data_IF_594108475610
#
_entry.id   IF_594108475610
#
_cell.length_a   1.000
_cell.length_b   1.000
_cell.length_c   1.000
_cell.angle_alpha   90.00
_cell.angle_beta   90.00
_cell.angle_gamma   90.00
#
_symmetry.space_group_name_H-M   'P 1'
#
loop_
_entity.id
_entity.type
_entity.pdbx_description
1 polymer ?
#
# COMPACT_ATOMS: atom_id res chain seq x y z
N UNK A 1 11.03 -13.67 16.99
CA UNK A 1 12.05 -13.18 15.50
C UNK A 1 13.19 -14.09 14.64
N UNK A 2 12.55 -14.22 13.54
CA UNK A 2 13.79 -14.38 12.79
C UNK A 2 14.29 -13.32 11.67
N UNK A 3 15.71 -13.48 12.37
CA UNK A 3 16.92 -12.44 11.39
C UNK A 3 16.11 -10.58 11.26
N UNK A 4 15.18 -10.33 11.55
CA UNK A 4 14.82 -9.23 10.61
C UNK A 4 14.75 -7.75 11.02
N UNK A 5 14.42 -8.10 12.89
CA UNK A 5 14.99 -7.09 14.02
C UNK A 5 15.93 -6.82 14.66
N UNK A 6 17.12 -5.85 14.24
CA UNK A 6 17.94 -6.04 14.77
C UNK A 6 19.23 -6.49 13.97
N UNK A 7 19.29 -7.15 12.87
CA UNK A 7 20.30 -7.40 11.49
C UNK A 7 20.49 -5.58 11.37
N UNK A 8 21.80 -6.04 10.28
CA UNK A 8 21.80 -4.36 9.30
C UNK A 8 20.71 -4.68 8.56
N UNK A 9 19.88 -3.95 8.25
CA UNK A 9 19.06 -4.04 7.24
C UNK A 9 19.69 -3.40 6.17
N UNK A 10 19.23 -4.07 4.88
CA UNK A 10 20.36 -3.62 4.03
C UNK A 10 19.12 -2.62 3.68
N UNK A 11 19.65 -0.82 2.94
CA UNK A 11 18.74 -0.26 1.81
C UNK A 11 18.50 -0.77 0.37
N UNK A 12 16.57 -0.59 0.66
CA UNK A 12 15.81 -1.32 -0.59
C UNK A 12 16.68 -0.02 -1.82
N UNK A 13 16.86 -0.50 -2.85
CA UNK A 13 17.19 0.15 -4.34
C UNK A 13 15.78 0.02 -4.75
N UNK A 14 15.22 1.33 -4.59
CA UNK A 14 13.56 1.31 -5.38
C UNK A 14 13.97 0.67 -6.93
N UNK A 15 14.53 1.82 -7.66
CA UNK A 15 14.69 1.65 -8.63
C UNK A 15 15.21 0.43 -9.48
N UNK A 16 16.52 0.04 -8.88
CA UNK A 16 16.81 -1.41 -9.05
C UNK A 16 15.80 -2.22 -9.34
N UNK A 17 15.05 -2.55 -7.70
CA UNK A 17 13.87 -3.68 -8.34
C UNK A 17 12.99 -3.31 -8.65
N UNK A 18 12.58 -2.38 -9.41
CA UNK A 18 11.33 -1.61 -10.35
C UNK A 18 11.65 -2.41 -11.53
N UNK A 19 13.63 -2.37 -12.12
CA UNK A 19 14.08 -2.89 -13.63
C UNK A 19 13.25 -4.20 -14.18
N UNK A 20 13.16 -5.39 -13.32
CA UNK A 20 12.73 -6.53 -13.88
C UNK A 20 11.37 -6.23 -14.09
N UNK A 21 10.37 -5.52 -13.88
CA UNK A 21 8.92 -5.45 -14.03
C UNK A 21 9.28 -4.24 -15.31
N UNK A 22 9.91 -3.45 -15.39
CA UNK A 22 9.78 -2.20 -16.31
C UNK A 22 10.03 -3.07 -17.80
N UNK A 23 11.35 -4.31 -17.42
CA UNK A 23 11.73 -4.95 -18.76
C UNK A 23 10.72 -5.71 -19.74
N UNK A 24 9.53 -5.87 -18.81
CA UNK A 24 8.01 -6.67 -19.40
C UNK A 24 7.12 -5.43 -19.73
N UNK A 25 7.46 -5.01 -20.89
CA UNK A 25 6.52 -4.03 -21.84
C UNK A 25 5.10 -4.37 -22.10
N UNK A 26 4.77 -5.04 -21.94
CA UNK A 26 3.21 -5.79 -22.16
C UNK A 26 2.86 -5.28 -20.37
N UNK A 27 3.31 -6.25 -19.48
CA UNK A 27 3.01 -5.95 -17.95
C UNK A 27 3.03 -4.70 -17.89
N UNK A 28 4.03 -3.77 -18.00
CA UNK A 28 4.12 -2.59 -17.82
C UNK A 28 2.87 -2.09 -18.28
N UNK A 29 2.50 -1.41 -19.34
CA UNK A 29 1.29 -1.30 -20.22
C UNK A 29 0.29 -1.62 -20.01
N UNK A 30 0.39 -2.90 -19.70
CA UNK A 30 -1.44 -3.92 -19.19
C UNK A 30 -1.49 -2.84 -17.71
N UNK A 31 -0.73 -3.02 -16.55
CA UNK A 31 -0.68 -2.26 -15.33
C UNK A 31 -0.94 -0.91 -15.58
N UNK A 32 -0.28 -0.31 -16.54
CA UNK A 32 -0.39 1.11 -16.02
C UNK A 32 -2.37 1.70 -16.95
N UNK A 33 -2.30 1.02 -18.04
CA UNK A 33 -3.85 0.85 -18.31
C UNK A 33 -4.93 0.69 -17.50
N UNK A 34 -4.78 -0.35 -16.69
CA UNK A 34 -5.35 -1.24 -15.66
C UNK A 34 -5.72 -0.05 -14.52
N UNK A 35 -4.66 0.50 -13.46
CA UNK A 35 -4.82 1.54 -12.69
C UNK A 35 -5.05 2.59 -13.34
N UNK A 36 -5.15 3.16 -14.57
CA UNK A 36 -5.57 4.37 -15.43
C UNK A 36 -6.97 4.47 -15.67
N UNK A 37 -7.48 3.21 -15.27
CA UNK A 37 -9.42 2.73 -15.79
C UNK A 37 -9.60 3.05 -14.27
N UNK A 38 -9.35 2.51 -13.34
CA UNK A 38 -9.61 2.82 -11.34
C UNK A 38 -9.52 4.02 -11.32
N UNK A 39 -8.48 4.72 -11.66
CA UNK A 39 -8.49 6.65 -11.34
C UNK A 39 -9.74 7.05 -12.13
N UNK A 40 -9.65 6.50 -13.83
CA UNK A 40 -10.86 7.60 -14.32
C UNK A 40 -12.02 7.26 -13.55
N UNK A 41 -12.38 5.94 -13.31
CA UNK A 41 -13.72 5.55 -12.78
C UNK A 41 -13.99 6.34 -11.25
N UNK A 42 -13.17 6.38 -10.39
CA UNK A 42 -13.13 7.13 -9.31
C UNK A 42 -13.82 8.87 -9.49
N UNK A 43 -12.34 8.91 -10.45
CA UNK A 43 -12.68 10.86 -10.57
C UNK A 43 -13.90 10.72 -11.27
N UNK A 44 -14.97 9.34 -12.19
CA UNK A 44 -15.85 10.01 -12.78
C UNK A 44 -17.34 9.93 -11.16
N UNK A 45 -16.99 9.01 -10.47
CA UNK A 45 -17.63 9.26 -9.14
C UNK A 45 -17.79 10.12 -8.73
N UNK A 46 -16.29 11.00 -8.11
CA UNK A 46 -16.23 12.06 -7.73
C UNK A 46 -16.91 13.63 -8.61
N UNK A 47 -16.89 13.71 -9.92
CA UNK A 47 -17.01 14.95 -10.53
C UNK A 47 -19.30 14.58 -10.66
N UNK A 48 -19.37 13.23 -10.22
CA UNK A 48 -20.84 12.89 -10.60
C UNK A 48 -21.55 12.88 -9.11
N UNK A 49 -21.16 13.49 -7.66
CA UNK A 49 -21.26 13.87 -6.66
C UNK A 49 -20.75 15.61 -5.84
N UNK A 50 -21.94 16.37 -6.56
CA UNK A 50 -22.02 17.24 -5.79
C UNK A 50 -21.27 17.38 -4.40
N UNK A 51 -21.74 16.60 -3.27
CA UNK A 51 -21.53 16.67 -1.94
C UNK A 51 -19.95 16.22 -1.96
N UNK A 52 -19.21 16.22 -3.01
CA UNK A 52 -17.64 14.45 -2.87
C UNK A 52 -17.18 15.65 -2.29
N UNK A 53 -16.51 16.75 -2.00
CA UNK A 53 -15.56 17.79 -0.73
C UNK A 53 -16.50 17.47 0.68
N UNK A 54 -17.51 17.73 0.94
CA UNK A 54 -18.32 17.56 2.13
C UNK A 54 -17.82 16.15 2.49
N UNK A 55 -18.39 15.21 1.77
CA UNK A 55 -18.03 13.83 2.35
C UNK A 55 -16.55 13.80 2.70
N UNK A 56 -15.60 13.91 2.17
CA UNK A 56 -13.67 14.24 2.41
C UNK A 56 -13.96 15.20 3.67
N UNK A 57 -14.32 15.76 3.09
CA UNK A 57 -14.36 16.57 4.96
C UNK A 57 -14.48 15.89 6.34
N UNK A 58 -16.16 15.45 5.95
CA UNK A 58 -16.71 14.24 6.65
C UNK A 58 -15.85 12.97 7.54
N UNK A 59 -15.24 12.83 6.18
CA UNK A 59 -14.48 11.50 6.30
C UNK A 59 -13.09 12.08 7.27
N UNK A 60 -12.28 13.08 6.90
CA UNK A 60 -11.21 13.48 7.09
C UNK A 60 -11.80 13.97 9.05
N UNK A 61 -12.51 14.84 9.38
CA UNK A 61 -12.90 15.02 10.55
C UNK A 61 -13.40 13.72 11.66
N UNK A 62 -13.62 13.20 10.83
CA UNK A 62 -14.53 11.64 12.17
C UNK A 62 -13.07 11.26 12.23
N UNK A 63 -12.32 10.67 11.41
CA UNK A 63 -10.68 9.91 11.58
C UNK A 63 -9.97 10.78 12.26
N UNK A 64 -9.71 12.33 12.77
CA UNK A 64 -8.93 13.02 13.22
C UNK A 64 -9.67 12.82 14.47
N UNK A 65 -11.08 13.52 14.73
CA UNK A 65 -11.68 13.12 16.15
C UNK A 65 -11.58 11.54 16.88
N UNK A 66 -11.78 10.64 15.90
CA UNK A 66 -11.87 9.24 16.30
C UNK A 66 -9.60 9.11 16.68
N UNK A 67 -9.03 9.52 16.00
CA UNK A 67 -7.81 9.16 16.64
C UNK A 67 -7.28 9.95 17.43
N UNK A 68 -7.62 11.45 17.78
CA UNK A 68 -7.36 12.12 18.86
C UNK A 68 -7.96 11.70 20.74
N UNK A 69 -9.14 10.61 19.94
CA UNK A 69 -9.76 9.81 21.61
C UNK A 69 -9.78 8.60 21.47
N UNK A 70 -8.84 8.12 20.73
CA UNK A 70 -8.24 6.83 20.25
C UNK A 70 -8.56 6.01 21.11
N UNK A 71 -8.22 6.48 22.77
CA UNK A 71 -8.20 5.00 23.85
C UNK A 71 -9.75 5.24 24.25
N UNK A 72 -10.14 6.63 24.07
CA UNK A 72 -11.87 5.80 24.92
C UNK A 72 -12.41 5.40 23.43
N UNK A 73 -12.48 5.49 22.67
CA UNK A 73 -12.79 4.67 21.36
C UNK A 73 -12.69 3.09 21.54
N UNK A 74 -11.09 2.80 21.87
CA UNK A 74 -10.74 1.41 22.06
C UNK A 74 -11.51 0.86 23.11
N UNK A 75 -11.48 1.33 24.38
CA UNK A 75 -12.55 0.81 25.39
C UNK A 75 -14.11 0.42 25.28
N UNK A 76 -14.23 1.81 24.52
CA UNK A 76 -15.61 1.76 23.75
C UNK A 76 -15.92 -0.05 22.96
N UNK A 77 -15.09 0.54 22.53
CA UNK A 77 -15.45 -0.60 21.25
C UNK A 77 -15.41 -2.47 22.05
N UNK A 78 -14.19 -2.50 23.03
CA UNK A 78 -13.56 -3.90 23.64
C UNK A 78 -15.14 -3.76 24.29
N UNK A 79 -15.51 -2.88 25.19
CA UNK A 79 -16.55 -2.97 26.07
C UNK A 79 -17.94 -4.07 25.48
N UNK A 80 -18.07 -2.87 24.63
CA UNK A 80 -19.39 -3.39 23.29
C UNK A 80 -19.20 -4.96 22.43
N UNK A 81 -18.00 -5.17 22.37
CA UNK A 81 -17.19 -6.39 22.09
C UNK A 81 -17.50 -7.48 22.78
N UNK A 82 -17.16 -7.61 23.70
CA UNK A 82 -17.33 -8.39 24.64
C UNK A 82 -18.53 -8.14 25.34
N UNK A 83 -19.59 -7.48 25.23
CA UNK A 83 -20.93 -7.66 25.74
C UNK A 83 -21.79 -8.63 24.35
N UNK A 84 -21.44 -8.25 23.32
CA UNK A 84 -22.02 -9.49 22.39
C UNK A 84 -21.43 -10.71 22.34
N UNK A 85 -20.43 -11.59 23.45
CA UNK A 85 -19.82 -12.51 23.47
C UNK A 85 -18.26 -12.81 22.37
N UNK A 86 -17.82 -11.65 22.02
CA UNK A 86 -16.64 -11.83 21.25
C UNK A 86 -15.58 -11.94 22.50
N UNK A 87 -14.31 -12.32 22.37
CA UNK A 87 -13.18 -12.65 23.03
C UNK A 87 -12.43 -11.87 22.40
N UNK A 88 -11.89 -10.44 23.18
CA UNK A 88 -10.69 -9.64 22.77
C UNK A 88 -9.47 -9.99 22.96
N UNK A 89 -8.49 -9.82 22.25
CA UNK A 89 -7.13 -9.58 22.28
C UNK A 89 -6.40 -8.55 22.31
N UNK A 90 -5.24 -8.32 22.60
CA UNK A 90 -4.46 -7.18 22.18
C UNK A 90 -2.95 -7.50 22.13
N UNK A 91 -2.30 -6.72 20.80
CA UNK A 91 -0.97 -7.50 20.82
C UNK A 91 0.16 -5.87 19.98
N UNK A 92 0.84 -6.01 21.03
CA UNK A 92 1.79 -4.59 20.85
C UNK A 92 2.65 -5.36 19.77
N UNK A 93 2.80 -5.85 19.34
CA UNK A 93 3.54 -6.32 18.20
C UNK A 93 3.09 -7.70 16.95
N UNK A 94 3.81 -7.28 15.86
CA UNK A 94 3.43 -8.39 14.92
C UNK A 94 3.85 -9.73 15.33
N UNK A 95 5.11 -9.93 16.27
CA UNK A 95 4.77 -11.38 17.10
C UNK A 95 3.98 -11.62 17.98
N UNK A 96 3.91 -10.86 19.23
CA UNK A 96 2.20 -10.87 19.86
C UNK A 96 1.03 -11.64 19.23
N UNK A 97 0.55 -11.04 17.99
CA UNK A 97 -0.22 -11.02 17.20
C UNK A 97 -0.24 -12.76 16.39
N UNK A 98 1.16 -12.86 15.59
CA UNK A 98 1.03 -14.31 15.47
C UNK A 98 1.14 -15.47 16.67
N UNK A 99 1.65 -15.10 17.74
CA UNK A 99 1.44 -15.72 18.79
C UNK A 99 0.09 -16.12 19.45
N UNK A 100 -1.20 -15.10 19.43
CA UNK A 100 -1.85 -15.65 20.05
C UNK A 100 -3.21 -16.11 18.57
N UNK A 101 -2.90 -16.00 17.14
CA UNK A 101 -3.12 -16.53 16.44
C UNK A 101 -2.50 -18.17 16.17
N UNK A 102 -1.70 -18.31 16.68
CA UNK A 102 -1.06 -19.90 16.32
C UNK A 102 -1.53 -20.37 17.82
N UNK A 103 -1.68 -19.46 18.76
CA UNK A 103 -2.04 -20.18 20.37
C UNK A 103 -3.67 -20.21 19.90
N UNK A 104 -4.57 -19.55 19.69
CA UNK A 104 -5.80 -20.43 19.27
C UNK A 104 -6.08 -21.29 18.87
N UNK A 105 -5.43 -21.30 17.53
CA UNK A 105 -5.82 -22.84 16.63
C UNK A 105 -4.95 -23.89 17.13
N UNK A 106 -4.16 -23.86 17.83
CA UNK A 106 -3.16 -25.04 18.41
C UNK A 106 -3.99 -25.83 19.60
N UNK A 107 -4.34 -25.11 20.44
CA UNK A 107 -5.54 -25.48 21.51
C UNK A 107 -6.58 -25.76 21.37
N UNK A 108 -7.14 -25.50 20.17
CA UNK A 108 -8.40 -26.19 19.30
C UNK A 108 -7.76 -27.33 18.24
N UNK A 109 -6.69 -27.58 18.55
CA UNK A 109 -5.97 -28.78 17.45
C UNK A 109 -6.26 -28.29 15.79
N UNK A 110 -6.57 -27.10 15.81
CA UNK A 110 -7.11 -26.61 14.43
C UNK A 110 -5.81 -26.93 12.91
N UNK A 111 -5.90 -27.14 12.35
CA UNK A 111 -4.36 -27.10 11.49
C UNK A 111 -4.74 -26.44 10.03
N UNK A 112 -5.97 -25.74 9.48
CA UNK A 112 -5.69 -25.21 8.36
C UNK A 112 -6.82 -23.76 9.11
N UNK A 113 -6.19 -22.71 7.98
CA UNK A 113 -6.74 -21.28 8.66
C UNK A 113 -6.98 -21.66 6.91
N UNK A 114 -8.65 -20.69 7.00
CA UNK A 114 -8.99 -20.31 5.72
C UNK A 114 -9.30 -18.91 5.83
N UNK A 115 -8.75 -17.92 5.13
CA UNK A 115 -8.40 -16.28 5.59
C UNK A 115 -8.85 -15.95 4.40
N UNK A 116 -9.58 -14.77 4.70
CA UNK A 116 -10.25 -13.36 4.00
C UNK A 116 -8.82 -12.31 3.74
N UNK A 117 -9.15 -11.62 2.59
CA UNK A 117 -7.68 -10.56 2.78
C UNK A 117 -7.78 -9.24 3.69
N UNK A 118 -5.98 -9.49 4.14
CA UNK A 118 -5.83 -8.67 4.97
C UNK A 118 -4.40 -8.01 5.12
N UNK A 119 -4.15 -7.32 5.03
CA UNK A 119 -2.73 -6.03 4.98
C UNK A 119 -2.30 -6.49 6.41
N UNK A 120 -3.28 -6.51 7.16
CA UNK A 120 -2.53 -6.27 8.60
C UNK A 120 -1.63 -8.09 8.94
N UNK A 121 -1.96 -9.14 8.31
CA UNK A 121 -1.40 -10.12 8.63
C UNK A 121 -0.23 -10.58 7.59
N UNK A 122 -0.05 -9.53 6.60
CA UNK A 122 1.21 -9.22 5.49
C UNK A 122 2.45 -8.16 5.78
N UNK A 123 1.89 -7.80 7.39
CA UNK A 123 2.21 -6.75 7.80
C UNK A 123 2.73 -7.32 9.26
N UNK A 124 2.26 -8.29 9.45
CA UNK A 124 2.45 -9.15 10.77
C UNK A 124 3.76 -10.39 10.20
N UNK A 125 3.44 -10.64 9.22
CA UNK A 125 4.43 -11.76 8.44
C UNK A 125 3.55 -12.86 8.92
N UNK A 126 2.65 -13.07 9.33
CA UNK A 126 1.75 -14.27 10.16
C UNK A 126 2.24 -15.65 9.32
N UNK A 127 1.70 -15.30 8.16
CA UNK A 127 1.93 -16.99 7.53
C UNK A 127 3.40 -17.74 7.63
N UNK A 128 4.14 -16.73 7.58
CA UNK A 128 5.70 -16.86 7.67
C UNK A 128 5.98 -17.61 9.32
N UNK A 129 5.41 -17.57 9.78
CA UNK A 129 5.32 -17.66 11.19
C UNK A 129 4.83 -19.06 11.29
N UNK A 130 3.51 -19.20 10.99
CA UNK A 130 2.25 -20.27 11.71
C UNK A 130 2.40 -21.65 10.49
N UNK A 131 2.71 -21.37 9.46
CA UNK A 131 2.97 -22.23 8.35
C UNK A 131 4.39 -23.21 8.72
N UNK A 132 5.21 -23.35 9.14
CA UNK A 132 6.32 -23.81 9.54
C UNK A 132 5.76 -24.46 11.06
N UNK A 133 4.95 -24.23 11.85
CA UNK A 133 4.10 -24.89 13.18
C UNK A 133 3.10 -25.71 13.04
N UNK A 134 2.94 -25.72 11.71
CA UNK A 134 1.97 -26.99 11.12
C UNK A 134 0.24 -26.43 10.74
N UNK A 135 0.26 -25.24 10.48
CA UNK A 135 -1.07 -24.79 10.28
C UNK A 135 -0.93 -24.35 8.52
N UNK A 136 -1.62 -24.99 8.05
CA UNK A 136 -1.87 -24.72 6.64
C UNK A 136 -2.55 -23.19 6.02
N UNK A 137 -1.99 -21.98 5.77
CA UNK A 137 -3.26 -20.68 5.41
C UNK A 137 -3.37 -20.89 3.81
N UNK A 138 -4.33 -20.63 3.97
CA UNK A 138 -5.85 -20.84 2.55
C UNK A 138 -5.79 -19.39 2.42
N UNK A 139 -5.44 -18.23 1.41
CA UNK A 139 -5.82 -16.83 1.00
C UNK A 139 -6.93 -17.58 -0.01
N UNK A 140 -8.37 -16.64 0.67
CA UNK A 140 -9.64 -16.88 -0.24
C UNK A 140 -9.98 -15.66 -1.48
N UNK A 141 -9.11 -14.76 -1.18
CA UNK A 141 -9.60 -13.60 -1.73
C UNK A 141 -8.80 -13.90 -3.61
N UNK A 142 -9.22 -13.81 -4.46
CA UNK A 142 -9.07 -14.60 -5.59
C UNK A 142 -7.10 -13.90 -5.78
N UNK A 143 -7.23 -12.30 -6.05
CA UNK A 143 -5.69 -11.94 -5.89
C UNK A 143 -4.74 -12.16 -4.83
N UNK A 144 -5.29 -12.18 -3.69
CA UNK A 144 -4.10 -12.90 -2.83
C UNK A 144 -3.42 -14.36 -3.28
N UNK A 145 -4.55 -15.09 -3.36
CA UNK A 145 -4.28 -16.12 -3.51
C UNK A 145 -3.06 -16.18 -4.95
N UNK A 146 -3.47 -15.70 -5.79
CA UNK A 146 -2.52 -15.66 -7.20
C UNK A 146 -1.33 -15.27 -6.43
N UNK A 147 -1.25 -14.12 -5.53
CA UNK A 147 0.39 -14.18 -4.72
C UNK A 147 0.69 -15.18 -4.19
N UNK A 148 -0.01 -15.76 -3.23
CA UNK A 148 0.49 -17.02 -2.27
C UNK A 148 0.66 -17.71 -3.36
N UNK A 149 0.48 -18.62 -4.18
CA UNK A 149 0.79 -19.64 -4.91
C UNK A 149 2.07 -19.22 -5.86
N UNK A 150 2.26 -17.91 -6.12
CA UNK A 150 3.17 -17.40 -6.50
C UNK A 150 4.42 -16.56 -5.96
N UNK A 151 4.26 -17.07 -4.62
CA UNK A 151 4.96 -16.92 -3.47
C UNK A 151 5.76 -14.86 -3.59
N UNK A 152 4.32 -14.32 -4.06
CA UNK A 152 5.01 -12.24 -3.90
C UNK A 152 4.37 -12.19 -2.86
N UNK A 153 4.72 -10.95 -2.31
CA UNK A 153 4.11 -10.24 -1.40
C UNK A 153 2.62 -9.45 -2.07
N UNK A 154 2.00 -9.00 -1.83
CA UNK A 154 0.48 -8.22 -2.84
C UNK A 154 1.28 -6.98 -3.44
N UNK A 155 0.65 -6.57 -5.12
CA UNK A 155 1.64 -5.37 -5.54
C UNK A 155 1.00 -4.52 -5.20
N UNK A 156 -0.30 -4.57 -5.06
CA UNK A 156 -1.29 -3.33 -4.64
C UNK A 156 -2.65 -3.34 -3.62
N UNK A 157 -2.79 -2.12 -2.98
CA UNK A 157 -3.96 -2.80 -1.87
C UNK A 157 -5.19 -3.21 -1.94
N UNK A 158 -5.99 -3.04 -3.14
CA UNK A 158 -6.89 -3.56 -3.64
C UNK A 158 -7.04 -4.60 -4.64
N UNK A 159 -6.30 -4.75 -5.83
CA UNK A 159 -6.23 -5.92 -6.69
C UNK A 159 -4.73 -6.27 -6.44
N UNK A 160 -4.43 -6.98 -5.78
CA UNK A 160 -2.74 -7.79 -5.42
C UNK A 160 -1.95 -8.08 -6.39
N UNK A 161 -2.54 -8.85 -7.73
CA UNK A 161 -2.39 -9.22 -8.50
C UNK A 161 -2.35 -8.42 -10.01
N UNK A 162 -2.50 -7.22 -9.74
CA UNK A 162 -2.26 -5.82 -10.84
C UNK A 162 -0.99 -5.97 -12.11
N UNK A 163 0.21 -6.59 -11.42
CA UNK A 163 1.23 -6.57 -12.72
C UNK A 163 0.90 -7.81 -13.11
N UNK A 164 0.33 -8.78 -13.08
CA UNK A 164 0.14 -10.21 -13.83
C UNK A 164 -0.98 -9.80 -15.14
N UNK A 165 -0.72 -10.39 -16.21
CA UNK A 165 -1.30 -10.76 -17.13
C UNK A 165 -2.35 -11.52 -17.05
N UNK A 166 -3.38 -12.16 -17.67
CA UNK A 166 -4.52 -13.37 -17.53
C UNK A 166 -2.99 -14.82 -17.58
N UNK A 167 -2.51 -14.59 -18.85
CA UNK A 167 -1.59 -15.66 -19.13
C UNK A 167 -0.78 -16.46 -17.82
N UNK A 168 0.14 -15.31 -16.98
CA UNK A 168 0.94 -15.75 -16.16
C UNK A 168 0.03 -16.13 -15.21
N UNK A 169 -1.47 -16.16 -14.76
CA UNK A 169 -2.12 -16.48 -14.03
C UNK A 169 -2.42 -17.79 -14.13
N UNK A 170 -2.56 -18.15 -15.57
CA UNK A 170 -2.94 -19.68 -16.42
C UNK A 170 -2.24 -20.44 -15.90
N UNK A 171 -0.85 -19.99 -16.35
CA UNK A 171 0.27 -21.00 -16.29
C UNK A 171 0.89 -21.14 -14.62
N UNK A 172 0.45 -20.10 -13.89
CA UNK A 172 0.85 -20.55 -12.63
C UNK A 172 -0.39 -21.35 -11.66
N UNK A 173 -1.62 -20.95 -11.94
CA UNK A 173 -2.21 -22.21 -12.16
C UNK A 173 -1.85 -23.97 -12.85
N UNK A 174 -1.94 -23.50 -13.44
CA UNK A 174 -1.28 -25.42 -13.98
C UNK A 174 -0.67 -25.25 -13.42
N UNK A 175 0.95 -25.41 -12.90
CA UNK A 175 1.71 -25.58 -12.21
C UNK A 175 1.19 -26.00 -11.13
N UNK A 176 0.58 -25.35 -9.97
CA UNK A 176 0.28 -24.77 -8.69
C UNK A 176 -0.49 -25.80 -7.74
N UNK A 177 -1.89 -25.87 -9.14
CA UNK A 177 -3.32 -26.20 -8.67
C UNK A 177 -3.75 -26.99 -9.56
N UNK A 178 -2.89 -27.40 -11.15
CA UNK A 178 -3.35 -28.70 -11.75
C UNK A 178 -4.54 -28.03 -13.06
N UNK A 179 -4.88 -26.78 -13.15
CA UNK A 179 -5.86 -26.37 -14.68
C UNK A 179 -4.54 -26.76 -15.73
N UNK A 180 -5.38 -26.00 -17.10
CA UNK A 180 -4.79 -26.21 -18.16
C UNK A 180 -4.27 -24.79 -17.90
N UNK A 181 -2.80 -24.95 -18.25
CA UNK A 181 -1.84 -23.45 -18.05
C UNK A 181 -2.01 -22.42 -19.41
N UNK A 182 -2.64 -23.11 -20.70
CA UNK A 182 -2.82 -22.33 -21.96
C UNK A 182 -4.25 -21.77 -21.66
N UNK A 183 -5.10 -22.28 -21.01
CA UNK A 183 -6.48 -21.35 -20.86
C UNK A 183 -6.74 -20.18 -19.98
N UNK A 184 -6.30 -19.18 -20.40
CA UNK A 184 -6.36 -17.96 -19.93
C UNK A 184 -8.52 -17.53 -19.67
N UNK A 185 -9.15 -17.80 -19.90
CA UNK A 185 -10.35 -17.26 -19.92
C UNK A 185 -10.36 -17.03 -18.63
N UNK A 186 -11.66 -15.77 -17.98
CA UNK A 186 -11.60 -15.30 -16.64
C UNK A 186 -12.19 -16.57 -15.92
N UNK A 187 -13.61 -17.09 -16.61
CA UNK A 187 -14.52 -17.60 -15.99
C UNK A 187 -14.05 -18.73 -15.79
N UNK A 188 -13.23 -19.49 -16.76
CA UNK A 188 -12.20 -20.93 -16.25
C UNK A 188 -11.17 -20.53 -15.23
N UNK A 189 -10.61 -19.32 -15.07
CA UNK A 189 -9.53 -19.90 -13.88
C UNK A 189 -10.19 -19.31 -12.93
N UNK A 190 -11.78 -18.25 -12.71
CA UNK A 190 -12.38 -17.75 -11.68
C UNK A 190 -12.79 -18.99 -10.80
N UNK A 191 -13.22 -19.62 -11.82
CA UNK A 191 -14.20 -21.08 -11.39
C UNK A 191 -13.37 -22.10 -11.07
N UNK A 192 -12.07 -22.02 -11.27
CA UNK A 192 -10.45 -23.60 -10.83
C UNK A 192 -10.40 -22.68 -9.82
N UNK A 193 -10.08 -21.27 -9.53
CA UNK A 193 -9.64 -21.49 -7.67
C UNK A 193 -10.52 -21.40 -6.85
N UNK A 194 -12.32 -21.26 -7.43
CA UNK A 194 -13.29 -21.12 -6.39
C UNK A 194 -13.42 -22.84 -6.06
N UNK A 195 -13.02 -23.59 -6.75
CA UNK A 195 -13.28 -25.23 -6.62
C UNK A 195 -12.15 -25.80 -6.28
N UNK A 196 -10.90 -25.36 -5.69
CA UNK A 196 -9.78 -25.31 -5.34
C UNK A 196 -9.43 -25.00 -3.76
N UNK A 197 -10.00 -23.68 -3.57
CA UNK A 197 -10.56 -23.29 -2.15
C UNK A 197 -11.70 -24.01 -1.89
N UNK A 198 -13.24 -24.29 -2.11
CA UNK A 198 -13.99 -24.82 -1.47
C UNK A 198 -13.73 -25.77 0.02
N UNK A 199 -13.24 -26.94 -0.75
CA UNK A 199 -12.79 -28.25 -0.13
C UNK A 199 -12.16 -27.78 1.49
N UNK A 200 -11.08 -26.68 1.59
CA UNK A 200 -10.60 -26.10 2.41
C UNK A 200 -11.82 -25.52 3.50
N UNK A 201 -12.85 -24.89 3.30
CA UNK A 201 -13.83 -24.39 4.08
C UNK A 201 -14.45 -25.01 5.11
N UNK A 202 -14.69 -26.02 4.25
CA UNK A 202 -15.71 -27.63 5.21
C UNK A 202 -14.84 -28.71 5.81
N UNK A 203 -13.31 -28.47 5.89
CA UNK A 203 -12.44 -29.34 6.46
C UNK A 203 -12.80 -29.58 8.08
N UNK A 204 -12.75 -30.43 9.03
CA UNK A 204 -12.97 -30.72 10.14
C UNK A 204 -12.35 -29.77 11.03
N UNK A 205 -10.97 -29.52 10.76
CA UNK A 205 -9.99 -28.63 12.00
C UNK A 205 -9.45 -27.63 11.13
N UNK A 206 -10.73 -26.84 10.66
CA UNK A 206 -10.29 -25.60 9.79
C UNK A 206 -10.85 -23.92 10.92
N UNK A 207 -10.09 -23.07 11.06
CA UNK A 207 -10.29 -21.81 11.59
C UNK A 207 -10.45 -20.59 10.48
N UNK A 208 -11.67 -20.00 10.64
CA UNK A 208 -11.64 -18.59 9.74
C UNK A 208 -11.32 -17.66 10.39
N UNK A 209 -10.70 -17.05 9.28
CA UNK A 209 -10.15 -15.35 9.54
C UNK A 209 -10.59 -14.49 8.45
N UNK A 210 -10.60 -13.18 8.98
CA UNK A 210 -10.97 -11.92 8.22
C UNK A 210 -9.91 -10.81 8.81
N UNK A 211 -10.21 -9.80 7.91
CA UNK A 211 -9.39 -8.57 8.14
C UNK A 211 -10.37 -7.51 8.60
N UNK A 212 -9.99 -5.95 8.42
CA UNK A 212 -11.25 -5.50 9.31
C UNK A 212 -10.69 -4.28 7.97
N UNK A 213 -11.76 -3.22 7.53
CA UNK A 213 -11.95 -1.95 6.84
C UNK A 213 -12.39 -1.24 7.95
N UNK A 214 -13.18 -1.67 9.07
CA UNK A 214 -13.76 -0.85 9.86
C UNK A 214 -14.32 -1.05 11.30
N UNK A 215 -13.72 -0.60 12.40
CA UNK A 215 -14.53 -1.18 13.72
C UNK A 215 -15.06 -0.15 14.54
N UNK A 216 -16.35 -0.40 14.37
CA UNK A 216 -17.53 0.66 14.93
C UNK A 216 -17.23 0.59 16.36
N UNK A 217 -17.03 1.58 17.01
CA UNK A 217 -17.11 1.47 18.97
C UNK A 217 -18.21 1.42 19.64
N UNK A 218 -19.28 2.18 19.32
CA UNK A 218 -20.34 2.29 19.60
C UNK A 218 -21.58 0.88 19.30
N UNK A 219 -20.82 -0.20 18.77
CA UNK A 219 -21.58 -1.23 18.18
C UNK A 219 -20.63 -2.61 18.68
N UNK A 220 -19.11 -2.40 18.70
CA UNK A 220 -18.31 -3.50 18.60
C UNK A 220 -18.12 -4.16 17.26
N UNK A 221 -18.56 -3.37 16.37
CA UNK A 221 -19.10 -4.22 15.30
C UNK A 221 -17.58 -4.33 14.33
N UNK A 222 -17.12 -5.16 13.51
CA UNK A 222 -16.00 -5.35 12.44
C UNK A 222 -16.73 -5.55 10.93
N UNK A 223 -16.20 -4.50 10.42
CA UNK A 223 -16.89 -4.50 9.08
C UNK A 223 -16.02 -4.71 7.88
N UNK A 224 -16.20 -5.80 7.19
CA UNK A 224 -15.42 -6.00 5.93
C UNK A 224 -15.84 -5.53 4.95
N UNK A 225 -15.28 -5.26 3.95
CA UNK A 225 -15.78 -4.76 2.12
C UNK A 225 -15.45 -5.38 1.62
N UNK A 226 -16.31 -6.24 0.70
CA UNK A 226 -15.26 -6.99 0.08
C UNK A 226 -16.26 -7.24 -1.66
N UNK A 227 -15.43 -7.61 -3.15
CA UNK A 227 -16.44 -7.96 -3.53
C UNK A 227 -16.89 -9.52 -4.37
N UNK A 228 -16.10 -10.17 -3.32
CA UNK A 228 -15.93 -11.51 -3.34
C UNK A 228 -16.79 -12.14 -2.13
N UNK A 229 -17.61 -12.96 -2.06
CA UNK A 229 -18.15 -13.79 -0.94
C UNK A 229 -17.00 -14.79 -0.38
N UNK A 230 -16.10 -14.73 -0.16
CA UNK A 230 -15.31 -14.74 0.70
C UNK A 230 -14.87 -14.95 2.11
N UNK A 231 -14.98 -13.43 2.05
CA UNK A 231 -15.02 -13.26 3.71
C UNK A 231 -16.13 -13.78 4.62
N UNK A 232 -17.09 -13.80 3.97
CA UNK A 232 -18.52 -14.24 4.63
C UNK A 232 -18.72 -15.88 5.02
N UNK A 233 -17.98 -16.34 3.84
CA UNK A 233 -17.59 -18.23 4.25
C UNK A 233 -16.56 -18.10 5.10
N UNK A 234 -15.53 -17.50 5.00
CA UNK A 234 -13.97 -17.81 6.35
C UNK A 234 -14.85 -17.23 7.19
N UNK A 235 -15.70 -16.34 7.71
CA UNK A 235 -16.15 -16.10 9.25
C UNK A 235 -17.35 -17.16 9.76
N UNK A 236 -18.49 -17.53 7.86
CA UNK A 236 -19.65 -18.29 8.57
C UNK A 236 -19.56 -19.99 9.02
N UNK A 237 -18.71 -20.42 8.09
CA UNK A 237 -18.51 -21.42 7.88
C UNK A 237 -17.71 -22.64 8.97
N UNK A 238 -16.54 -22.29 9.20
CA UNK A 238 -15.15 -22.62 10.25
C UNK A 238 -16.54 -22.52 11.69
N UNK A 239 -16.24 -23.16 12.84
CA UNK A 239 -16.81 -22.31 14.16
C UNK A 239 -15.98 -21.64 14.72
N UNK A 240 -14.88 -21.41 14.25
CA UNK A 240 -13.43 -19.99 14.67
C UNK A 240 -13.53 -19.14 14.07
N UNK A 241 -14.16 -17.90 14.35
CA UNK A 241 -13.55 -16.95 13.46
C UNK A 241 -12.53 -15.57 14.36
N UNK A 242 -11.70 -15.58 13.50
CA UNK A 242 -10.67 -14.59 13.76
C UNK A 242 -10.57 -13.54 13.18
N UNK A 243 -11.14 -12.27 13.90
CA UNK A 243 -10.45 -10.97 13.25
C UNK A 243 -9.56 -9.90 13.44
N UNK A 244 -8.22 -9.73 12.81
CA UNK A 244 -7.05 -8.86 13.00
C UNK A 244 -7.76 -7.26 12.92
N UNK A 245 -7.31 -6.48 13.69
CA UNK A 245 -7.91 -5.36 13.34
C UNK A 245 -6.52 -4.31 14.24
N UNK A 246 -6.19 -3.42 13.13
CA UNK A 246 -5.13 -2.14 13.44
C UNK A 246 -6.51 -1.06 14.29
N UNK A 247 -5.20 -1.06 15.12
CA UNK A 247 -6.00 0.29 16.13
C UNK A 247 -6.56 1.71 15.32
N UNK A 248 -6.00 1.77 14.04
CA UNK A 248 -6.75 3.19 13.64
C UNK A 248 -7.61 2.67 12.85
N UNK A 249 -8.21 1.46 12.82
CA UNK A 249 -9.15 1.04 12.11
C UNK A 249 -10.80 1.44 12.79
N UNK A 250 -10.60 2.34 13.76
CA UNK A 250 -12.20 2.31 14.16
C UNK A 250 -12.24 3.59 13.56
N UNK A 251 -14.25 3.70 14.28
CA UNK A 251 -14.69 4.53 13.83
C UNK A 251 -15.35 4.76 15.12
N UNK A 252 -16.65 5.92 15.01
CA UNK A 252 -17.32 6.40 16.78
C UNK A 252 -18.41 5.44 16.19
N UNK A 253 -19.13 5.73 15.48
CA UNK A 253 -20.67 5.41 15.52
C UNK A 253 -21.12 4.88 13.60
N UNK A 254 -21.98 3.73 13.88
CA UNK A 254 -22.99 3.67 12.82
C UNK A 254 -22.96 4.25 11.67
N UNK A 255 -23.55 5.52 12.10
CA UNK A 255 -24.14 6.58 11.36
C UNK A 255 -22.75 6.59 10.48
N UNK A 256 -21.76 7.07 10.72
CA UNK A 256 -19.97 7.22 10.66
C UNK A 256 -19.49 6.76 9.36
N UNK A 257 -20.46 5.41 9.47
CA UNK A 257 -19.55 4.52 8.46
C UNK A 257 -20.42 5.06 7.26
N UNK A 258 -21.30 5.02 7.19
CA UNK A 258 -22.22 4.98 5.50
C UNK A 258 -20.98 6.15 5.05
N UNK A 259 -20.38 6.79 5.79
CA UNK A 259 -19.68 7.99 5.01
C UNK A 259 -18.83 7.62 4.55
N UNK A 260 -18.03 6.20 5.27
CA UNK A 260 -16.49 5.73 4.71
C UNK A 260 -16.59 4.43 3.80
N UNK A 261 -18.75 3.75 3.98
CA UNK A 261 -18.51 2.95 2.77
C UNK A 261 -18.66 3.60 1.64
N UNK A 262 -18.76 4.59 1.34
CA UNK A 262 -19.18 5.63 0.11
C UNK A 262 -18.28 6.14 -0.51
N UNK A 263 -16.95 6.96 0.75
CA UNK A 263 -15.67 6.86 -0.11
C UNK A 263 -14.82 5.80 -0.54
N UNK A 264 -14.68 4.58 0.61
CA UNK A 264 -14.01 3.99 -0.24
C UNK A 264 -14.06 3.11 -1.86
N UNK A 265 -15.51 2.50 -1.48
CA UNK A 265 -15.72 1.78 -3.22
C UNK A 265 -15.49 2.88 -4.19
N UNK A 266 -15.76 4.13 -3.55
CA UNK A 266 -15.58 5.01 -4.77
C UNK A 266 -14.51 5.40 -5.54
N UNK A 267 -13.34 5.42 -4.31
CA UNK A 267 -12.25 5.62 -3.99
C UNK A 267 -11.11 4.95 -4.80
N UNK A 268 -11.17 3.54 -4.32
CA UNK A 268 -11.01 2.44 -4.86
C UNK A 268 -10.95 1.52 -6.27
N UNK A 269 -12.71 1.87 -6.51
CA UNK A 269 -12.90 1.05 -7.29
C UNK A 269 -13.67 1.71 -8.78
N UNK A 270 -13.91 3.09 -8.18
CA UNK A 270 -14.86 3.99 -8.91
C UNK A 270 -16.68 3.22 -8.97
N UNK A 271 -16.91 2.47 -8.03
CA UNK A 271 -18.34 1.55 -7.62
C UNK A 271 -18.71 2.57 -6.61
N UNK A 272 -20.02 3.29 -7.00
CA UNK A 272 -21.17 3.46 -5.75
C UNK A 272 -20.45 2.42 -4.48
N UNK A 273 -20.83 0.97 -4.03
CA UNK A 273 -20.73 0.52 -2.89
C UNK A 273 -20.13 -1.21 -3.59
N UNK A 274 -19.29 -1.62 -2.58
CA UNK A 274 -19.26 -3.09 -2.98
C UNK A 274 -19.87 -4.24 -2.47
N UNK A 275 -19.74 -5.08 -3.68
CA UNK A 275 -20.95 -6.51 -3.44
C UNK A 275 -20.77 -6.63 -2.46
N UNK A 276 -20.33 -6.84 -1.24
CA UNK A 276 -20.74 -7.56 0.49
C UNK A 276 -20.19 -6.41 0.96
N UNK A 277 -20.99 -6.09 2.15
CA UNK A 277 -20.77 -5.22 2.91
C UNK A 277 -21.04 -5.96 4.49
N UNK A 278 -20.22 -6.53 5.05
CA UNK A 278 -20.49 -7.42 5.66
C UNK A 278 -20.41 -7.59 7.12
N UNK A 279 -20.94 -6.97 8.42
CA UNK A 279 -20.86 -6.92 9.20
C UNK A 279 -21.20 -7.83 10.41
N UNK A 280 -19.88 -7.98 11.13
CA UNK A 280 -19.61 -8.90 12.25
C UNK A 280 -19.58 -8.38 13.57
N UNK A 281 -20.45 -8.71 14.47
CA UNK A 281 -20.95 -8.64 15.95
C UNK A 281 -20.98 -9.32 17.04
N UNK A 282 -21.58 -10.86 16.42
CA UNK A 282 -21.65 -11.40 17.28
C UNK A 282 -21.41 -12.83 17.39
N UNK A 283 -20.81 -14.31 17.61
CA UNK A 283 -20.50 -15.31 17.15
C UNK A 283 -21.58 -15.77 16.66
N UNK A 284 -21.82 -16.43 15.89
CA UNK A 284 -23.28 -17.57 15.60
C UNK A 284 -22.86 -18.75 16.57
N UNK A 285 -24.07 -18.83 16.56
CA UNK A 285 -24.72 -20.25 17.76
C UNK A 285 -23.59 -20.95 17.71
N UNK A 286 -22.83 -21.49 18.92
CA UNK A 286 -21.84 -22.69 18.45
C UNK A 286 -21.02 -22.61 18.16
N UNK A 287 -20.47 -21.24 17.36
CA UNK A 287 -18.90 -21.12 17.30
C UNK A 287 -18.43 -19.64 18.35
N UNK A 288 -17.16 -19.35 17.74
CA UNK A 288 -16.53 -18.56 18.47
C UNK A 288 -15.62 -17.46 17.71
N UNK A 289 -15.58 -15.97 18.19
CA UNK A 289 -15.57 -15.19 17.55
C UNK A 289 -14.47 -14.36 18.41
N UNK A 290 -13.52 -14.28 17.95
CA UNK A 290 -11.98 -13.23 18.80
C UNK A 290 -11.59 -12.37 17.54
N UNK A 291 -11.54 -10.99 18.75
CA UNK A 291 -10.42 -10.25 18.02
C UNK A 291 -9.61 -9.44 18.54
N UNK A 292 -8.52 -9.12 17.40
CA UNK A 292 -7.44 -8.84 18.05
C UNK A 292 -6.49 -7.65 17.49
N UNK A 293 -6.93 -7.22 18.29
CA UNK A 293 -6.58 -5.42 18.04
C UNK A 293 -4.88 -5.12 17.94
N UNK A 294 -4.52 -4.92 17.40
CA UNK A 294 -3.36 -4.74 17.03
C UNK A 294 -2.43 -3.50 16.76
N UNK A 295 -1.28 -2.79 17.78
CA UNK A 295 -1.08 -1.38 17.83
C UNK A 295 0.36 -1.54 16.86
N UNK A 296 1.16 -2.36 16.18
CA UNK A 296 2.18 -2.34 16.02
C UNK A 296 3.08 -1.14 15.39
N UNK A 297 3.46 -0.37 16.54
CA UNK A 297 3.91 0.99 15.98
C UNK A 297 3.13 1.92 15.29
N UNK A 298 1.65 1.82 15.44
CA UNK A 298 0.47 2.83 15.51
C UNK A 298 0.39 3.59 16.63
N UNK A 299 0.28 3.22 17.54
CA UNK A 299 0.66 4.64 19.12
C UNK A 299 1.82 5.73 18.72
N UNK A 300 2.76 4.82 18.62
CA UNK A 300 4.17 5.74 17.98
C UNK A 300 3.81 6.68 16.76
N UNK A 301 2.99 5.80 15.76
CA UNK A 301 3.03 7.32 14.90
C UNK A 301 2.25 8.25 14.86
N UNK A 302 0.98 7.70 15.58
CA UNK A 302 -0.02 8.99 16.22
C UNK A 302 0.92 9.95 17.07
N UNK A 303 2.05 9.29 17.86
CA UNK A 303 2.37 10.76 18.76
C UNK A 303 3.79 11.40 17.51
N UNK A 304 3.84 11.16 16.58
CA UNK A 304 4.59 11.84 15.87
C UNK A 304 3.61 12.86 14.92
N UNK A 305 3.82 14.01 15.14
CA UNK A 305 3.45 15.29 14.76
C UNK A 305 3.05 15.46 13.29
N UNK A 306 4.50 15.11 12.76
CA UNK A 306 4.20 15.22 11.26
C UNK A 306 3.93 14.28 10.89
N UNK A 307 3.85 12.98 11.27
CA UNK A 307 3.08 12.08 10.41
C UNK A 307 2.09 11.07 10.91
N UNK A 308 1.51 11.46 11.79
CA UNK A 308 0.21 10.72 12.38
C UNK A 308 -0.80 11.05 11.24
N UNK A 309 -1.47 11.62 10.70
CA UNK A 309 -2.35 11.84 9.45
C UNK A 309 -2.24 10.86 8.84
N UNK A 310 -0.98 9.87 8.61
CA UNK A 310 -0.99 8.31 7.74
C UNK A 310 -2.09 7.39 8.28
N UNK A 311 -2.63 7.84 9.66
CA UNK A 311 -3.52 6.78 10.47
C UNK A 311 -5.01 6.87 9.91
N UNK A 312 -5.43 8.67 9.54
CA UNK A 312 -6.32 8.52 8.66
C UNK A 312 -7.16 7.13 7.30
N UNK A 313 -5.75 6.76 6.69
CA UNK A 313 -6.11 6.15 5.63
C UNK A 313 -7.17 4.64 5.60
N UNK A 314 -7.88 4.95 4.50
CA UNK A 314 -9.13 3.80 4.47
C UNK A 314 -8.50 3.00 3.68
N UNK A 315 -7.30 2.44 2.95
CA UNK A 315 -6.94 1.69 2.26
C UNK A 315 -7.63 1.43 0.89
N UNK A 316 -7.68 2.87 0.80
CA UNK A 316 -8.92 2.45 -1.16
C UNK A 316 -7.49 2.43 -1.88
N UNK A 317 -6.67 2.88 -1.87
CA UNK A 317 -5.44 2.70 -3.05
C UNK A 317 -5.06 3.80 -3.95
N UNK A 318 -6.24 5.04 -3.59
CA UNK A 318 -6.38 5.68 -4.69
C UNK A 318 -4.67 6.76 -5.06
N UNK A 319 -4.20 6.54 -3.93
CA UNK A 319 -2.86 7.55 -4.26
C UNK A 319 -1.86 6.50 -5.18
N UNK A 320 -2.01 5.18 -5.19
CA UNK A 320 -1.49 4.31 -6.00
C UNK A 320 -1.42 4.43 -6.97
N UNK A 321 -3.17 4.29 -7.29
CA UNK A 321 -3.78 4.80 -8.85
C UNK A 321 -3.57 6.04 -9.99
N UNK A 322 -3.33 6.89 -8.83
CA UNK A 322 -2.72 8.21 -9.47
C UNK A 322 -0.87 8.73 -9.43
N UNK A 323 -0.67 7.68 -9.01
CA UNK A 323 1.17 8.12 -8.93
C UNK A 323 2.05 7.46 -10.26
N UNK A 324 2.49 8.45 -11.16
CA UNK A 324 3.09 8.22 -12.06
C UNK A 324 4.10 7.49 -11.89
N UNK A 325 4.95 7.56 -10.33
CA UNK A 325 6.21 6.23 -10.15
C UNK A 325 5.46 5.13 -10.05
N UNK A 326 4.64 5.06 -9.14
CA UNK A 326 4.09 3.58 -8.60
C UNK A 326 3.05 2.90 -10.44
N UNK A 327 2.68 3.73 -11.30
CA UNK A 327 2.06 3.22 -12.44
C UNK A 327 3.35 2.74 -12.98
N UNK A 328 4.67 3.03 -13.01
CA UNK A 328 5.45 2.76 -14.02
C UNK A 328 6.31 1.25 -13.16
N UNK A 329 6.66 1.53 -11.94
CA UNK A 329 7.70 0.85 -10.97
C UNK A 329 7.06 0.08 -10.40
N UNK A 330 5.57 -0.65 -10.67
CA UNK A 330 4.80 -1.69 -9.76
C UNK A 330 5.02 -1.85 -8.42
N UNK A 331 4.13 -2.44 -7.88
CA UNK A 331 4.10 -2.49 -6.33
C UNK A 331 5.37 -3.31 -5.52
N UNK A 332 5.44 -4.10 -6.21
CA UNK A 332 6.38 -4.70 -5.83
C UNK A 332 8.16 -4.53 -5.44
N UNK A 333 7.96 -3.50 -6.41
CA UNK A 333 9.51 -2.39 -6.11
C UNK A 333 9.05 -1.44 -4.75
N UNK A 334 9.03 -1.80 -3.91
CA UNK A 334 8.92 -0.95 -2.46
C UNK A 334 9.21 -2.15 -1.58
N UNK A 335 8.98 -3.34 -1.69
CA UNK A 335 9.88 -4.12 -0.52
C UNK A 335 9.08 -4.43 0.59
N UNK A 336 7.93 -3.67 0.91
CA UNK A 336 7.22 -4.15 2.19
C UNK A 336 5.54 -4.16 1.72
N UNK A 337 5.02 -5.16 2.65
CA UNK A 337 3.23 -4.71 2.46
C UNK A 337 2.57 -3.46 2.06
N UNK A 338 2.75 -2.23 2.49
CA UNK A 338 2.57 -0.87 1.77
C UNK A 338 3.35 -0.47 0.36
N UNK A 339 2.49 -0.52 -0.66
CA UNK A 339 3.89 -0.16 -1.67
C UNK A 339 2.91 1.80 -1.76
N UNK A 340 3.54 2.32 -3.15
CA UNK A 340 2.86 3.59 -3.80
C UNK A 340 3.32 4.81 -2.32
N UNK A 341 2.66 5.66 -2.69
CA UNK A 341 3.13 7.17 -1.89
C UNK A 341 2.65 7.03 -0.48
N UNK A 342 1.51 5.74 -0.07
CA UNK A 342 1.59 5.85 1.45
C UNK A 342 2.54 4.69 1.73
N UNK A 343 3.02 3.84 0.99
CA UNK A 343 4.40 2.88 1.60
C UNK A 343 5.18 3.69 2.10
N UNK A 344 5.55 4.42 1.26
CA UNK A 344 7.03 5.66 1.36
C UNK A 344 6.76 6.67 2.74
N UNK A 345 5.42 7.04 3.47
CA UNK A 345 5.29 7.38 4.57
C UNK A 345 5.35 6.87 5.22
N UNK A 346 4.56 5.54 5.32
CA UNK A 346 4.45 4.36 6.56
C UNK A 346 5.34 3.55 6.83
N UNK A 347 6.00 3.05 5.84
CA UNK A 347 7.71 2.40 5.92
C UNK A 347 8.68 2.21 6.87
N UNK A 348 8.96 3.63 5.86
CA UNK A 348 10.40 4.04 7.09
C UNK A 348 9.96 4.21 8.85
N UNK A 349 8.52 4.26 9.35
CA UNK A 349 8.26 3.88 10.82
C UNK A 349 8.63 2.67 11.34
N UNK A 350 8.45 1.74 10.36
CA UNK A 350 9.48 0.20 10.50
C UNK A 350 10.59 0.52 10.57
N UNK A 351 11.03 0.53 9.57
CA UNK A 351 12.43 0.61 9.45
C UNK A 351 13.20 1.64 8.80
N UNK A 352 13.15 2.59 9.25
CA UNK A 352 13.42 4.10 8.38
C UNK A 352 15.03 3.82 7.69
N UNK A 353 16.22 2.85 7.65
CA UNK A 353 17.86 2.63 7.35
C UNK A 353 16.95 1.68 5.95
N UNK A 354 16.05 0.91 6.09
CA UNK A 354 15.91 -0.31 4.93
C UNK A 354 15.50 1.00 3.80
N UNK A 355 14.09 1.49 4.63
CA UNK A 355 13.33 2.57 3.56
C UNK A 355 13.93 3.90 3.14
N UNK A 356 14.31 4.54 3.49
CA UNK A 356 15.51 5.82 3.55
C UNK A 356 14.97 5.84 1.87
N UNK A 357 15.10 5.17 0.89
CA UNK A 357 14.87 5.72 -0.15
C UNK A 357 13.93 6.08 -1.17
N UNK A 358 13.07 5.38 -0.49
CA UNK A 358 10.93 5.49 -0.85
C UNK A 358 10.87 7.16 -0.71
N UNK A 359 11.01 7.64 -0.27
CA UNK A 359 10.82 8.84 0.13
C UNK A 359 11.25 10.03 -1.15
N UNK A 360 12.49 9.20 -2.03
CA UNK A 360 13.27 10.33 -2.67
C UNK A 360 12.91 9.76 -3.82
N UNK A 361 11.81 8.30 -4.20
CA UNK A 361 10.99 7.94 -5.62
C UNK A 361 10.46 8.69 -6.04
N UNK A 362 9.70 9.83 -5.04
CA UNK A 362 8.21 10.64 -5.32
C UNK A 362 8.96 11.87 -5.97
N UNK A 363 7.98 12.13 -7.13
CA UNK A 363 8.26 13.27 -7.73
C UNK A 363 7.90 14.56 -7.30
N UNK A 364 7.04 14.30 -5.57
CA UNK A 364 6.36 15.47 -5.33
C UNK A 364 5.12 16.34 -5.66
N UNK A 365 4.28 15.79 -6.73
CA UNK A 365 3.43 16.27 -7.45
C UNK A 365 2.20 16.46 -6.94
N UNK A 366 2.45 16.14 -5.81
CA UNK A 366 0.64 16.58 -4.82
C UNK A 366 0.02 15.78 -5.13
N UNK A 367 -0.38 14.86 -6.19
CA UNK A 367 -1.77 14.28 -7.04
C UNK A 367 -2.03 13.16 -5.61
N UNK A 368 -1.24 12.37 -5.23
CA UNK A 368 -1.61 11.27 -3.71
C UNK A 368 -2.61 12.15 -2.74
N UNK A 369 -2.08 13.35 -2.38
CA UNK A 369 -2.99 14.12 -1.14
C UNK A 369 -4.26 14.60 -1.85
N UNK A 370 -4.12 15.36 -3.25
CA UNK A 370 -5.56 15.76 -3.74
C UNK A 370 -6.63 14.44 -4.30
N UNK A 371 -5.91 13.49 -4.64
CA UNK A 371 -7.38 12.68 -4.91
C UNK A 371 -7.79 11.45 -3.33
N UNK A 372 -6.97 11.74 -1.96
CA UNK A 372 -7.43 11.36 -0.59
C UNK A 372 -8.35 11.92 -0.38
N UNK A 373 -9.30 10.33 0.15
CA UNK A 373 -10.79 10.45 0.24
C UNK A 373 -11.13 11.01 2.15
N UNK A 374 -9.63 11.27 2.48
CA UNK A 374 -9.28 11.35 3.81
C UNK A 374 -8.44 12.16 4.40
N UNK A 375 -8.27 12.98 3.13
CA UNK A 375 -7.42 13.92 3.31
C UNK A 375 -5.95 14.10 4.01
N UNK A 376 -5.08 12.55 3.87
CA UNK A 376 -3.73 12.63 3.58
C UNK A 376 -3.39 13.61 3.17
N UNK A 377 -2.40 14.02 3.88
CA UNK A 377 -1.23 14.56 3.20
C UNK A 377 -0.07 14.16 2.76
N UNK A 378 -0.28 13.28 1.75
CA UNK A 378 0.84 12.82 2.10
C UNK A 378 2.26 13.00 0.89
N UNK A 379 1.96 13.68 0.15
CA UNK A 379 3.02 14.66 -0.21
C UNK A 379 3.98 15.42 0.29
N UNK A 380 3.29 16.07 1.50
CA UNK A 380 4.14 16.98 2.81
C UNK A 380 4.53 15.62 3.79
N UNK A 381 4.22 14.65 3.88
CA UNK A 381 4.59 13.62 4.58
C UNK A 381 5.89 12.80 4.43
N UNK A 382 5.71 13.21 2.95
CA UNK A 382 6.62 12.59 2.00
C UNK A 382 8.20 13.59 1.98
N UNK A 383 7.85 14.61 1.65
CA UNK A 383 8.49 16.02 1.67
C UNK A 383 9.54 15.71 3.35
N UNK A 384 8.62 15.58 4.53
CA UNK A 384 8.76 15.91 5.63
C UNK A 384 10.62 14.41 6.14
N UNK A 385 9.73 13.33 5.16
CA UNK A 385 10.83 12.57 5.59
C UNK A 385 11.81 12.27 4.86
N UNK A 386 12.00 13.37 4.07
CA UNK A 386 13.64 13.39 2.93
C UNK A 386 13.91 14.35 3.93
N UNK A 387 13.48 15.42 4.46
CA UNK A 387 14.30 15.96 6.20
C UNK A 387 14.80 14.94 7.00
N UNK A 388 13.94 14.24 8.09
CA UNK A 388 14.04 13.40 8.63
C UNK A 388 15.43 12.37 8.43
N UNK A 389 15.17 11.53 7.03
CA UNK A 389 16.47 11.22 6.80
C UNK A 389 17.41 11.73 6.31
N UNK A 390 17.70 12.84 6.19
CA UNK A 390 18.45 14.16 5.77
C UNK A 390 19.48 14.26 6.98
N UNK A 391 18.81 14.17 8.03
CA UNK A 391 19.10 15.21 9.65
C UNK A 391 19.14 13.53 10.40
N UNK A 392 19.01 12.22 10.01
CA UNK A 392 19.38 10.98 10.45
C UNK A 392 20.93 10.33 9.46
N UNK A 393 21.13 11.04 9.19
CA UNK A 393 22.27 11.24 8.03
C UNK A 393 22.21 9.46 6.87
N UNK A 394 20.74 9.16 7.05
CA UNK A 394 20.46 7.88 6.39
C UNK A 394 20.34 8.64 4.36
N UNK A 395 20.78 9.53 4.32
CA UNK A 395 21.11 9.59 2.68
C UNK A 395 22.27 8.88 2.40
N UNK A 396 22.76 8.75 0.92
CA UNK A 396 24.53 8.44 0.80
C UNK A 396 25.64 8.87 0.59
N UNK A 397 26.74 9.46 1.43
CA UNK A 397 27.34 10.47 1.31
C UNK A 397 27.66 10.97 -0.08
N UNK A 398 27.92 9.94 -1.16
CA UNK A 398 28.03 10.75 -2.32
C UNK A 398 27.08 11.23 -3.40
N UNK A 399 25.99 11.14 -2.55
CA UNK A 399 24.93 11.67 -3.09
C UNK A 399 24.67 13.29 -2.45
N UNK A 400 24.95 13.02 -1.08
CA UNK A 400 25.47 13.98 -0.16
C UNK A 400 26.12 15.43 -0.72
N UNK A 401 27.12 14.92 -0.84
CA UNK A 401 28.30 15.69 -2.01
C UNK A 401 27.55 16.39 -3.18
N UNK A 402 27.84 15.88 -3.77
CA UNK A 402 27.29 15.72 -4.48
C UNK A 402 25.91 17.11 -5.27
N UNK A 403 25.08 16.76 -4.52
CA UNK A 403 23.92 17.63 -3.75
C UNK A 403 24.24 19.03 -3.35
N UNK A 404 25.29 19.10 -2.03
CA UNK A 404 26.19 20.40 -1.49
C UNK A 404 26.75 21.22 -2.50
N UNK A 405 27.46 20.14 -3.67
CA UNK A 405 28.35 21.35 -4.83
C UNK A 405 27.17 21.87 -5.33
N UNK A 406 25.94 20.66 -5.82
CA UNK A 406 25.08 21.67 -6.91
C UNK A 406 24.60 22.85 -6.29
N UNK A 407 24.06 22.58 -5.28
CA UNK A 407 24.00 24.10 -4.16
C UNK A 407 24.57 25.43 -4.49
N UNK A 408 25.99 24.93 -4.17
CA UNK A 408 27.12 26.04 -4.01
C UNK A 408 27.05 26.52 -5.29
N UNK A 409 26.69 25.60 -6.45
CA UNK A 409 26.91 26.40 -8.05
C UNK A 409 25.78 26.76 -8.51
N UNK A 410 24.39 25.93 -8.29
CA UNK A 410 23.06 26.74 -8.77
C UNK A 410 22.59 28.15 -7.62
N UNK A 411 23.38 28.31 -6.26
CA UNK A 411 23.28 29.70 -5.55
C UNK A 411 23.88 30.70 -6.23
N UNK A 412 24.86 30.49 -6.92
CA UNK A 412 25.94 31.52 -7.62
C UNK A 412 25.39 32.06 -8.23
N UNK A 413 24.59 33.14 -9.56
CA UNK A 413 24.33 33.99 -10.71
C UNK A 413 25.59 33.33 -11.13
N UNK A 414 26.91 33.98 -11.15
CA UNK A 414 28.04 33.90 -11.48
C UNK A 414 28.78 32.89 -12.26
N UNK A 415 28.74 31.87 -11.30
CA UNK A 415 29.12 30.22 -11.27
C UNK A 415 28.60 29.63 -12.67
N UNK A 416 26.58 30.12 -11.81
CA UNK A 416 25.49 29.12 -12.63
C UNK A 416 25.40 29.47 -14.18
N UNK A 417 25.81 31.16 -14.47
CA UNK A 417 25.83 31.70 -15.79
C UNK A 417 27.32 31.12 -16.80
N UNK A 418 27.88 31.21 -16.20
CA UNK A 418 29.43 30.77 -16.81
C UNK A 418 29.39 29.04 -17.54
N UNK A 419 28.94 28.58 -16.18
CA UNK A 419 28.56 27.25 -16.37
C UNK A 419 27.84 26.54 -17.66
N UNK A 420 26.73 27.24 -17.29
CA UNK A 420 25.30 27.18 -18.60
C UNK A 420 26.27 27.17 -19.63
N UNK A 421 26.78 28.15 -20.03
CA UNK A 421 27.48 29.20 -21.36
C UNK A 421 28.51 27.83 -21.57
N UNK A 422 29.20 27.58 -20.92
CA UNK A 422 30.46 26.32 -21.08
C UNK A 422 29.81 25.20 -21.88
N UNK A 423 28.94 24.58 -21.00
CA UNK A 423 28.24 23.27 -21.20
C UNK A 423 27.69 23.10 -22.40
N UNK A 424 26.67 24.12 -23.22
CA UNK A 424 26.49 24.48 -24.16
C UNK A 424 27.49 24.32 -25.69
N UNK A 425 28.44 24.66 -25.21
CA UNK A 425 29.61 24.71 -26.24
C UNK A 425 30.45 23.18 -26.50
N UNK A 426 30.33 22.67 -25.08
CA UNK A 426 31.28 21.43 -24.85
C UNK A 426 30.04 20.21 -25.28
N UNK A 427 29.19 20.01 -25.00
CA UNK A 427 28.01 19.24 -25.58
C UNK A 427 27.70 18.89 -27.02
N UNK A 428 27.88 19.88 -27.51
CA UNK A 428 27.91 20.30 -29.30
C UNK A 428 29.33 19.50 -29.46
N UNK A 429 30.62 19.08 -28.95
CA UNK A 429 31.94 18.83 -29.22
C UNK A 429 32.17 17.58 -28.49
N UNK A 430 31.49 16.87 -27.55
CA UNK A 430 32.29 15.69 -26.96
C UNK A 430 31.58 14.91 -27.80
N UNK A 431 32.04 13.65 -28.03
CA UNK A 431 31.77 12.21 -28.76
C UNK A 431 30.74 11.60 -28.37
N UNK A 432 30.06 11.01 -28.90
CA UNK A 432 29.14 10.04 -28.03
C UNK A 432 29.45 9.11 -27.06
N UNK A 433 30.89 8.71 -27.15
CA UNK A 433 30.76 7.53 -26.35
C UNK A 433 31.36 8.25 -24.69
N UNK A 434 31.52 9.63 -24.41
CA UNK A 434 31.35 10.18 -23.61
C UNK A 434 30.07 10.52 -23.04
N UNK A 435 29.38 11.08 -23.94
CA UNK A 435 28.12 11.11 -23.55
C UNK A 435 26.97 10.32 -23.32
N UNK A 436 27.19 9.11 -23.82
CA UNK A 436 26.47 8.14 -23.57
C UNK A 436 27.20 6.98 -23.38
N UNK A 437 27.62 7.29 -21.57
CA UNK A 437 28.40 6.18 -20.95
C UNK A 437 27.68 5.54 -19.73
N UNK A 438 27.96 4.46 -19.07
CA UNK A 438 27.11 3.43 -18.13
C UNK A 438 27.15 4.99 -17.21
N UNK A 439 28.30 5.54 -16.32
CA UNK A 439 27.44 6.46 -15.70
C UNK A 439 26.43 7.58 -16.03
N UNK A 440 26.37 7.93 -17.41
CA UNK A 440 25.20 8.91 -18.10
C UNK A 440 23.86 7.92 -17.78
N UNK A 441 22.43 8.16 -16.79
CA UNK A 441 21.81 7.34 -16.42
C UNK A 441 20.58 8.15 -17.26
N UNK A 442 20.62 9.05 -17.44
CA UNK A 442 19.72 10.25 -19.09
C UNK A 442 19.73 9.82 -20.21
N UNK A 443 21.32 8.88 -20.50
CA UNK A 443 21.42 8.62 -22.01
C UNK A 443 21.48 7.27 -22.26
N UNK A 444 20.83 6.62 -21.09
CA UNK A 444 20.39 4.87 -21.23
C UNK A 444 19.20 4.73 -22.05
N UNK A 445 18.66 5.85 -21.95
CA UNK A 445 16.67 5.66 -22.90
C UNK A 445 16.56 6.89 -23.43
N UNK A 446 17.26 7.97 -23.44
CA UNK A 446 16.71 9.51 -23.73
C UNK A 446 18.18 10.09 -24.38
N UNK A 447 17.88 10.40 -25.49
CA UNK A 447 18.93 11.79 -26.62
C UNK A 447 19.05 12.72 -25.31
N UNK A 448 20.22 13.50 -25.54
CA UNK A 448 20.44 14.73 -24.79
C UNK A 448 19.86 15.95 -25.62
N UNK A 449 19.55 16.60 -25.49
CA UNK A 449 18.17 17.53 -26.34
C UNK A 449 19.82 18.20 -26.80
N UNK A 450 19.12 19.05 -28.75
CA UNK A 450 19.76 19.58 -28.87
C UNK A 450 20.33 20.94 -28.38
N UNK A 451 21.42 21.37 -28.15
CA UNK A 451 21.82 22.48 -27.33
C UNK A 451 21.79 23.81 -28.18
N UNK A 452 20.62 24.47 -27.27
CA UNK A 452 20.51 25.89 -28.18
C UNK A 452 21.61 26.46 -28.74
N UNK A 453 21.48 27.76 -29.62
CA UNK A 453 22.33 28.73 -30.31
C UNK A 453 23.20 29.41 -29.30
N UNK A 454 21.96 30.30 -28.35
CA UNK A 454 21.94 31.11 -27.17
C UNK A 454 21.52 30.97 -25.81
N UNK A 455 22.30 30.55 -24.56
CA UNK A 455 21.28 30.48 -23.46
C UNK A 455 20.38 31.63 -23.17
N UNK A 456 19.36 30.98 -22.57
CA UNK A 456 18.27 32.01 -21.87
C UNK A 456 18.46 33.46 -22.14
N UNK A 457 19.51 33.60 -20.83
CA UNK A 457 20.09 34.78 -20.26
C UNK A 457 20.60 35.65 -21.40
N UNK A 458 21.35 34.97 -22.43
CA UNK A 458 21.87 35.74 -23.91
C UNK A 458 20.64 36.36 -24.37
N UNK A 459 19.64 35.36 -24.45
CA UNK A 459 18.71 35.72 -25.32
C UNK A 459 17.59 36.33 -24.86
N UNK A 460 17.81 36.85 -23.23
CA UNK A 460 16.99 37.41 -22.39
C UNK A 460 17.56 38.82 -22.37
N UNK A 461 18.66 39.27 -22.35
CA UNK A 461 19.72 40.48 -22.69
C UNK A 461 19.61 40.82 -23.88
N UNK A 462 19.32 40.24 -25.22
CA UNK A 462 19.13 40.77 -26.49
C UNK A 462 17.55 40.97 -26.87
N UNK A 463 17.03 40.10 -26.20
CA UNK A 463 15.63 41.06 -26.96
C UNK A 463 14.75 41.72 -25.79
N UNK A 464 14.90 41.95 -24.42
CA UNK A 464 14.02 42.43 -23.40
C UNK A 464 14.91 43.50 -23.02
N UNK A 465 15.28 44.14 -23.57
CA UNK A 465 16.39 45.33 -22.78
C UNK A 465 15.26 46.17 -22.39
N UNK A 466 15.10 46.28 -21.21
CA UNK A 466 14.65 47.35 -20.58
C UNK A 466 14.36 48.65 -21.37
N UNK A 467 13.35 49.11 -21.79
CA UNK A 467 12.92 50.77 -22.09
C UNK A 467 13.80 51.38 -20.73
N UNK A 468 15.26 52.34 -20.75
CA UNK A 468 15.64 52.96 -19.63
C UNK A 468 14.68 54.12 -19.32
#
# INVERSE_FOLDING_TARGET
MSDVVKGKSKRLDHAKAAGAFIAKEDHVAFHDKRLWDLRSKRDAQAHGMPEWETLRDLASGIKEHTLSNLADYLDQFITQAESHGVIVHYASTAEEHNKIVYKLMSERGLTTLVKSKSMLTDECKMREYIEPRGITVMETDLGERIQQLDNQDPSHMVVPAVHKLRADVAELFGRTIGTDPKNSDIHYLAESQRMNTRPYFVREKTAGMTGCNFAVAETGTVVVCTNEGNADLSANVPPLHIASIGIEKLIPRISDLGVFIRMLSRSALGSPITQYTSHFRAPRPGSEMHYILVDHGRSERLAMEDFWYSLKCIRCGACMNTCPVYRRSGGLSYGFTYSGPIGAIINPTYDMKRFSSLPFASTLNGSCTNVCPTKVNIHEQIYKWREVIAANHEVPFVKQEVLKMAGRLLASPTLYRGTVASLGGALKRLPNFVLYNPLNIWGRQRDLPETPAETFHEWYKKNRKVAK
#
